data_IF_761255204016
#
_entry.id   IF_761255204016
#
_cell.length_a   1.000
_cell.length_b   1.000
_cell.length_c   1.000
_cell.angle_alpha   90.00
_cell.angle_beta   90.00
_cell.angle_gamma   90.00
#
_symmetry.space_group_name_H-M   'P 1'
#
loop_
_entity.id
_entity.type
_entity.pdbx_description
1 polymer ?
#
# COMPACT_ATOMS: atom_id res chain seq x y z
N UNK A 1 -1.37 20.75 4.43
CA UNK A 1 -3.04 20.17 4.41
C UNK A 1 -4.32 20.52 5.09
N UNK A 2 -5.18 20.86 4.79
CA UNK A 2 -5.85 20.90 6.56
C UNK A 2 -6.67 19.27 7.10
N UNK A 3 -6.47 19.31 7.90
CA UNK A 3 -6.94 18.19 8.58
C UNK A 3 -8.20 17.35 7.84
N UNK A 4 -8.90 18.41 7.39
CA UNK A 4 -10.39 17.52 6.49
C UNK A 4 -10.11 17.34 5.35
N UNK A 5 -9.13 17.75 4.97
CA UNK A 5 -8.56 16.85 3.77
C UNK A 5 -7.81 15.75 4.23
N UNK A 6 -6.69 15.66 5.14
CA UNK A 6 -6.10 14.45 5.69
C UNK A 6 -7.36 13.42 5.87
N UNK A 7 -8.16 13.81 6.95
CA UNK A 7 -9.02 12.87 7.00
C UNK A 7 -10.28 12.37 6.31
N UNK A 8 -10.49 12.74 5.05
CA UNK A 8 -11.03 12.10 3.87
C UNK A 8 -10.18 11.62 2.72
N UNK A 9 -8.57 12.01 2.81
CA UNK A 9 -7.98 11.01 2.26
C UNK A 9 -7.76 9.54 3.09
N UNK A 10 -7.64 10.01 3.91
CA UNK A 10 -7.10 8.32 5.14
C UNK A 10 -8.80 7.36 4.86
N UNK A 11 -9.57 7.76 4.71
CA UNK A 11 -10.87 7.20 4.33
C UNK A 11 -11.65 6.58 3.52
N UNK A 12 -10.89 7.65 2.33
CA UNK A 12 -11.19 7.24 1.12
C UNK A 12 -10.09 6.12 0.62
N UNK A 13 -8.70 6.34 1.18
CA UNK A 13 -7.88 4.94 0.95
C UNK A 13 -7.92 4.44 1.67
N UNK A 14 -8.83 3.98 2.91
CA UNK A 14 -8.97 2.94 3.54
C UNK A 14 -10.21 2.27 3.53
N UNK A 15 -10.90 3.20 2.14
CA UNK A 15 -11.65 2.03 1.11
C UNK A 15 -11.70 1.43 0.36
N UNK A 16 -10.84 2.15 -0.42
CA UNK A 16 -10.07 1.56 -1.49
C UNK A 16 -8.99 0.22 -1.08
N UNK A 17 -8.21 0.21 0.08
CA UNK A 17 -7.64 -0.71 0.41
C UNK A 17 -8.80 -1.54 1.33
N UNK A 18 -9.48 -1.58 1.79
CA UNK A 18 -10.35 -2.31 2.59
C UNK A 18 -10.52 -3.37 1.15
N UNK A 19 -11.23 -2.78 0.06
CA UNK A 19 -11.45 -4.02 -1.36
C UNK A 19 -10.37 -4.80 -1.90
N UNK A 20 -9.20 -3.77 -2.28
CA UNK A 20 -7.78 -4.43 -2.53
C UNK A 20 -7.21 -5.82 -1.58
N UNK A 21 -7.18 -5.38 -0.01
CA UNK A 21 -7.10 -6.57 0.64
C UNK A 21 -8.09 -7.31 0.70
N UNK A 22 -9.41 -7.36 0.68
CA UNK A 22 -10.44 -8.48 0.21
C UNK A 22 -9.71 -9.46 -0.99
N UNK A 23 -9.66 -8.57 -1.72
CA UNK A 23 -9.30 -9.62 -3.55
C UNK A 23 -8.29 -9.39 -2.68
N UNK A 24 -7.05 -9.29 -2.46
CA UNK A 24 -5.71 -9.89 -2.62
C UNK A 24 -5.80 -11.26 -1.84
N UNK A 25 -6.36 -10.89 -0.18
CA UNK A 25 -6.62 -11.95 0.66
C UNK A 25 -7.38 -13.57 -0.02
N UNK A 26 -8.01 -13.19 -0.56
CA UNK A 26 -9.28 -14.09 -1.91
C UNK A 26 -7.99 -15.23 -2.34
N UNK A 27 -7.66 -13.93 -3.28
CA UNK A 27 -5.99 -14.12 -4.44
C UNK A 27 -5.27 -15.24 -3.90
N UNK A 28 -4.69 -15.29 -2.61
CA UNK A 28 -3.81 -15.44 -2.29
C UNK A 28 -3.46 -16.82 -1.39
N UNK A 29 -5.31 -16.93 -0.85
CA UNK A 29 -5.58 -18.11 -0.37
C UNK A 29 -5.63 -19.34 -1.17
N UNK A 30 -6.44 -18.65 -2.65
CA UNK A 30 -6.01 -20.13 -3.95
C UNK A 30 -5.39 -20.18 -4.35
N UNK A 31 -3.87 -19.10 -4.58
CA UNK A 31 -2.85 -19.12 -5.23
C UNK A 31 -2.00 -19.85 -4.59
N UNK A 32 -2.17 -19.97 -3.21
CA UNK A 32 -0.68 -20.46 -2.69
C UNK A 32 -0.63 -22.44 -2.16
N UNK A 33 -2.12 -22.77 -2.95
CA UNK A 33 -2.21 -24.35 -3.38
C UNK A 33 -1.32 -24.70 -4.42
N UNK A 34 -1.19 -23.69 -5.37
CA UNK A 34 -0.46 -23.91 -6.61
C UNK A 34 1.09 -23.53 -6.13
N UNK A 35 1.72 -23.32 -4.84
CA UNK A 35 3.34 -22.58 -4.78
C UNK A 35 3.27 -21.23 -4.71
N UNK A 36 4.81 -20.96 -3.86
CA UNK A 36 4.83 -19.55 -3.56
C UNK A 36 6.50 -19.22 -4.09
N UNK A 37 7.08 -20.15 -5.08
CA UNK A 37 8.13 -19.90 -5.67
C UNK A 37 7.76 -18.60 -6.87
N UNK A 38 9.32 -17.99 -6.79
CA UNK A 38 9.63 -16.91 -7.91
C UNK A 38 8.75 -17.60 -9.15
N UNK A 39 9.03 -18.66 -9.62
CA UNK A 39 8.28 -19.19 -10.85
C UNK A 39 7.03 -19.17 -10.98
N UNK A 40 6.67 -19.74 -9.91
CA UNK A 40 4.68 -19.42 -9.92
C UNK A 40 3.95 -18.16 -9.77
N UNK A 41 4.65 -17.50 -9.15
CA UNK A 41 4.44 -16.27 -8.74
C UNK A 41 4.29 -15.41 -10.36
N UNK A 42 5.78 -15.40 -11.00
CA UNK A 42 5.62 -14.92 -12.22
C UNK A 42 4.63 -15.60 -13.53
N UNK A 43 4.75 -16.91 -13.32
CA UNK A 43 3.37 -17.48 -14.11
C UNK A 43 2.09 -17.10 -14.04
N UNK A 44 1.91 -16.17 -12.69
CA UNK A 44 0.63 -16.06 -12.63
C UNK A 44 0.50 -13.84 -12.79
N UNK A 45 1.48 -13.80 -12.53
CA UNK A 45 1.88 -11.83 -13.00
C UNK A 45 2.26 -11.40 -14.47
N UNK A 46 3.51 -12.27 -14.70
CA UNK A 46 4.14 -11.47 -16.01
C UNK A 46 3.63 -11.49 -17.29
N UNK A 47 3.62 -10.07 -17.55
CA UNK A 47 3.01 -10.00 -18.74
C UNK A 47 1.03 -9.45 -18.70
N UNK A 48 0.47 -9.77 -17.14
CA UNK A 48 -0.90 -9.64 -16.92
C UNK A 48 -1.17 -8.21 -16.08
N UNK A 49 -1.35 -7.14 -17.43
CA UNK A 49 -1.79 -5.69 -17.05
C UNK A 49 -2.83 -5.78 -16.00
N UNK A 50 -3.78 -6.44 -15.64
CA UNK A 50 -4.85 -6.46 -14.84
C UNK A 50 -4.12 -6.40 -13.29
N UNK A 51 -2.91 -7.33 -12.80
CA UNK A 51 -2.34 -7.17 -11.68
C UNK A 51 -0.95 -6.33 -11.75
N UNK A 52 -0.37 -5.79 -12.81
CA UNK A 52 -0.01 -4.33 -12.50
C UNK A 52 -0.89 -3.07 -12.00
N UNK A 53 -2.16 -2.98 -12.81
CA UNK A 53 -2.84 -2.01 -12.25
C UNK A 53 -3.53 -2.38 -10.64
N UNK A 54 -3.64 -3.45 -10.57
CA UNK A 54 -4.40 -4.04 -9.08
C UNK A 54 -3.20 -3.54 -8.22
N UNK A 55 -2.01 -3.90 -8.28
CA UNK A 55 -0.98 -4.01 -7.21
C UNK A 55 -0.98 -2.77 -7.15
N UNK A 56 -0.28 -1.48 -8.30
CA UNK A 56 -0.16 -0.06 -8.45
C UNK A 56 -1.31 0.92 -7.87
N UNK A 57 -2.62 0.56 -8.06
CA UNK A 57 -3.59 0.84 -7.21
C UNK A 57 -3.47 0.23 -5.56
N UNK A 58 -3.12 -0.79 -5.35
CA UNK A 58 -2.93 -1.20 -4.00
C UNK A 58 -1.81 -0.32 -3.36
N UNK A 59 -0.46 0.07 -3.74
CA UNK A 59 0.55 0.35 -3.00
C UNK A 59 0.65 1.86 -3.43
N UNK A 60 -0.71 2.66 -4.05
CA UNK A 60 -1.07 4.13 -4.01
C UNK A 60 -1.64 4.35 -2.64
N UNK A 61 -2.37 3.46 -2.43
CA UNK A 61 -3.51 3.33 -1.38
C UNK A 61 -2.93 3.43 -0.12
N UNK A 62 -2.24 2.62 0.23
CA UNK A 62 -1.20 1.92 0.85
C UNK A 62 -0.51 3.62 1.44
N UNK A 63 0.23 3.94 0.48
CA UNK A 63 1.38 5.28 0.63
C UNK A 63 0.69 6.19 1.32
N UNK A 64 -0.58 6.55 0.81
CA UNK A 64 -1.58 7.76 1.16
C UNK A 64 -2.42 6.91 2.62
N UNK A 65 -2.51 5.88 3.33
CA UNK A 65 -3.15 5.79 4.47
C UNK A 65 -2.44 5.28 5.31
N UNK A 66 -1.36 5.04 5.23
CA UNK A 66 0.07 4.47 6.14
C UNK A 66 -0.33 5.86 7.43
N UNK A 67 1.11 6.53 6.54
CA UNK A 67 1.51 7.81 7.39
C UNK A 67 0.35 8.25 7.59
N UNK A 68 -0.70 8.68 7.42
CA UNK A 68 -1.91 9.33 7.80
C UNK A 68 -2.07 8.71 9.13
N UNK A 69 -2.30 7.75 9.24
CA UNK A 69 -2.68 6.76 10.15
C UNK A 69 -1.68 7.13 11.85
N UNK A 70 -0.61 6.60 10.69
CA UNK A 70 0.40 6.10 11.57
C UNK A 70 0.94 7.80 12.68
N UNK A 71 0.85 8.81 11.36
CA UNK A 71 1.09 9.98 12.11
C UNK A 71 -0.40 9.83 13.56
N UNK A 72 -0.93 9.91 13.67
CA UNK A 72 -2.09 10.09 14.75
C UNK A 72 -1.69 8.99 16.13
N UNK A 73 -1.39 7.75 15.44
CA UNK A 73 -0.61 6.65 16.50
C UNK A 73 0.76 7.18 17.10
N UNK A 74 1.42 7.74 16.10
CA UNK A 74 3.14 8.47 17.18
C UNK A 74 2.77 9.64 17.99
N UNK A 75 1.61 10.55 17.37
CA UNK A 75 1.19 11.59 18.00
C UNK A 75 0.69 10.96 19.65
N UNK A 76 -0.36 10.03 19.29
CA UNK A 76 -1.35 9.75 20.91
C UNK A 76 -0.20 8.44 21.87
N UNK A 77 0.82 7.99 21.54
CA UNK A 77 2.11 6.88 22.04
C UNK A 77 2.95 7.22 22.44
N UNK A 78 3.72 7.97 21.44
CA UNK A 78 4.91 8.50 22.03
C UNK A 78 5.34 10.14 22.47
N UNK A 79 3.78 10.93 21.84
CA UNK A 79 4.11 12.23 21.92
C UNK A 79 4.97 13.43 20.66
N UNK A 80 5.05 12.37 19.73
CA UNK A 80 5.89 13.07 18.86
C UNK A 80 4.85 13.88 17.48
N UNK A 81 5.46 14.77 17.51
CA UNK A 81 5.00 16.18 16.97
C UNK A 81 5.67 16.93 15.96
N UNK A 82 5.10 17.86 15.37
CA UNK A 82 5.90 19.01 14.33
C UNK A 82 6.34 18.29 12.74
N UNK A 83 7.27 19.39 12.82
CA UNK A 83 8.09 19.10 11.03
C UNK A 83 8.60 18.17 11.08
N UNK A 84 9.64 17.72 11.95
CA UNK A 84 10.35 16.50 11.87
C UNK A 84 9.53 15.49 11.63
N UNK A 85 8.53 15.07 12.77
CA UNK A 85 7.76 13.87 12.63
C UNK A 85 6.59 13.60 11.06
N UNK A 86 6.19 15.14 10.67
CA UNK A 86 5.53 14.74 9.43
C UNK A 86 6.45 15.24 8.17
N UNK A 87 7.64 15.09 7.89
CA UNK A 87 8.84 15.05 7.19
C UNK A 87 9.16 13.60 7.19
N UNK A 88 9.36 13.17 8.35
CA UNK A 88 9.46 11.56 8.80
C UNK A 88 8.39 10.14 7.82
N UNK A 89 7.16 10.87 8.17
CA UNK A 89 5.84 10.14 7.58
C UNK A 89 5.73 10.57 5.78
N UNK A 90 5.94 11.69 5.68
CA UNK A 90 6.46 11.98 4.33
C UNK A 90 7.34 10.90 3.12
N UNK A 91 8.21 10.74 3.78
CA UNK A 91 8.91 10.23 3.41
C UNK A 91 8.93 8.77 3.47
N UNK A 92 8.22 8.34 4.26
CA UNK A 92 7.70 6.80 4.79
C UNK A 92 6.60 6.16 3.47
N UNK A 93 5.99 7.33 3.49
CA UNK A 93 4.56 7.16 2.57
C UNK A 93 5.29 7.32 1.29
N UNK A 94 6.76 7.68 0.69
CA UNK A 94 7.65 8.01 -0.47
C UNK A 94 8.39 6.74 -1.01
N UNK A 95 8.73 6.27 0.27
CA UNK A 95 9.25 4.76 0.32
C UNK A 95 8.50 4.15 -0.09
N UNK A 96 7.16 3.73 0.59
CA UNK A 96 6.10 2.73 0.41
C UNK A 96 5.46 2.68 -0.79
N UNK A 97 5.45 3.93 -1.35
CA UNK A 97 5.17 4.08 -2.79
C UNK A 97 6.09 3.23 -3.70
N UNK A 98 7.53 4.00 -3.81
CA UNK A 98 8.99 3.45 -4.69
C UNK A 98 8.73 2.17 -4.52
N UNK A 99 9.03 1.70 -3.22
CA UNK A 99 9.04 -0.09 -3.44
C UNK A 99 8.10 -0.77 -3.36
N UNK A 100 6.66 -0.44 -3.40
CA UNK A 100 5.52 -1.09 -4.03
C UNK A 100 5.36 -0.95 -5.63
N UNK A 101 5.66 -0.19 -5.81
CA UNK A 101 5.96 0.38 -7.52
C UNK A 101 6.50 -0.36 -8.39
N UNK A 102 7.92 -0.59 -7.84
CA UNK A 102 9.52 -0.90 -8.06
C UNK A 102 8.58 -2.79 -8.44
N UNK A 103 8.34 -3.42 -7.00
CA UNK A 103 7.42 -4.57 -6.57
C UNK A 103 6.80 -5.19 -7.96
N UNK A 104 5.43 -4.17 -7.92
CA UNK A 104 4.70 -4.25 -9.06
C UNK A 104 5.09 -4.74 -10.67
N UNK A 105 6.33 -3.27 -10.59
CA UNK A 105 7.05 -3.77 -11.94
C UNK A 105 7.54 -4.78 -12.14
N UNK A 106 7.92 -5.11 -10.81
CA UNK A 106 8.98 -6.51 -10.96
C UNK A 106 8.19 -7.68 -11.26
N UNK A 107 6.85 -7.84 -10.90
CA UNK A 107 6.42 -8.80 -10.94
C UNK A 107 5.66 -8.93 -12.61
N UNK A 108 5.34 -7.72 -13.20
CA UNK A 108 4.44 -7.90 -14.41
C UNK A 108 5.87 -7.92 -15.18
N UNK A 109 6.59 -6.97 -15.78
CA UNK A 109 7.98 -7.42 -16.55
C UNK A 109 8.82 -8.35 -16.70
#
# INVERSE_FOLDING_TARGET
>A
MSEARLFLLQRGSAAVLGLCVAVHLVTLVLAVQAGLSAEAILGRTRGQFGWLVFYGLFAAAAAVHAPIGLRAVLRETAGWKGQGADLALLAFGALLLAAGWRAAWAVFA
#
